data_IF_543618421386
#
_entry.id   IF_543618421386
#
_cell.length_a   1.000
_cell.length_b   1.000
_cell.length_c   1.000
_cell.angle_alpha   90.00
_cell.angle_beta   90.00
_cell.angle_gamma   90.00
#
_symmetry.space_group_name_H-M   'P 1'
#
loop_
_entity.id
_entity.type
_entity.pdbx_description
1 polymer ?
#
# COMPACT_ATOMS: atom_id res chain seq x y z
N UNK A 1 4.38 -3.12 -3.11
CA UNK A 1 4.17 -1.97 -3.90
C UNK A 1 3.23 -2.43 -5.58
N UNK A 2 2.18 -1.94 -6.17
CA UNK A 2 1.96 -2.31 -7.01
C UNK A 2 2.80 -2.02 -8.47
N UNK A 3 3.72 -3.00 -8.98
CA UNK A 3 4.68 -2.78 -9.94
C UNK A 3 4.11 -3.21 -11.21
N UNK A 4 4.29 -2.72 -12.72
CA UNK A 4 4.40 -3.35 -13.68
C UNK A 4 5.02 -5.50 -14.01
N UNK A 5 5.67 -5.40 -12.88
CA UNK A 5 6.07 -6.54 -13.34
C UNK A 5 4.95 -7.53 -12.24
N UNK A 6 4.43 -7.08 -10.80
CA UNK A 6 3.57 -8.05 -10.37
C UNK A 6 2.30 -7.92 -10.91
N UNK A 7 1.85 -6.97 -11.60
CA UNK A 7 0.31 -6.82 -12.35
C UNK A 7 0.97 -7.77 -13.67
N UNK A 8 1.67 -7.87 -14.52
CA UNK A 8 1.98 -8.99 -15.01
C UNK A 8 1.68 -10.35 -15.06
N UNK A 9 2.76 -11.00 -14.14
CA UNK A 9 2.76 -11.78 -13.01
C UNK A 9 1.72 -12.43 -12.80
N UNK A 10 0.62 -11.51 -12.26
CA UNK A 10 -1.00 -11.90 -11.92
C UNK A 10 -1.75 -12.41 -13.18
N UNK A 11 -1.63 -11.36 -14.46
CA UNK A 11 -2.33 -11.41 -15.15
C UNK A 11 -2.34 -12.66 -15.96
N UNK A 12 -0.95 -13.35 -15.71
CA UNK A 12 -0.07 -14.58 -16.34
C UNK A 12 -0.90 -15.62 -15.79
N UNK A 13 -0.95 -15.20 -14.24
CA UNK A 13 -1.26 -16.75 -13.02
C UNK A 13 -2.72 -16.83 -13.31
N UNK A 14 -3.48 -15.75 -13.44
CA UNK A 14 -5.45 -15.95 -13.78
C UNK A 14 -5.54 -16.11 -15.03
N UNK A 15 -4.76 -16.10 -16.49
CA UNK A 15 -4.59 -16.59 -17.20
C UNK A 15 -4.45 -18.16 -17.26
N UNK A 16 -3.75 -18.71 -16.88
CA UNK A 16 -2.98 -20.15 -16.57
C UNK A 16 -4.18 -20.88 -15.64
N UNK A 17 -4.83 -20.54 -14.79
CA UNK A 17 -6.03 -20.61 -13.69
C UNK A 17 -7.45 -20.63 -14.45
N UNK A 18 -7.47 -20.36 -15.56
CA UNK A 18 -8.46 -20.24 -16.75
C UNK A 18 -9.14 -21.66 -17.13
N UNK A 19 -10.69 -21.87 -16.99
CA UNK A 19 -10.60 -23.01 -17.62
C UNK A 19 -10.69 -23.04 -18.72
N UNK A 20 -10.38 -25.11 -19.79
CA UNK A 20 -10.12 -25.28 -20.68
C UNK A 20 -10.62 -24.73 -21.89
N UNK A 21 -12.45 -24.31 -21.24
CA UNK A 21 -13.10 -23.69 -22.25
C UNK A 21 -12.99 -22.70 -23.00
N UNK A 22 -12.31 -21.78 -21.93
CA UNK A 22 -11.82 -20.26 -21.93
C UNK A 22 -11.05 -20.35 -22.80
N UNK A 23 -9.41 -21.05 -21.79
CA UNK A 23 -8.09 -21.18 -22.88
C UNK A 23 -8.21 -21.63 -24.13
N UNK A 24 -8.85 -22.14 -24.76
CA UNK A 24 -9.04 -22.17 -26.32
C UNK A 24 -9.19 -21.07 -26.95
N UNK A 25 -9.93 -19.46 -26.80
CA UNK A 25 -9.97 -18.86 -27.46
C UNK A 25 -8.97 -18.00 -27.50
N UNK A 26 -7.99 -17.56 -28.64
CA UNK A 26 -6.76 -17.65 -27.83
C UNK A 26 -6.22 -15.80 -28.60
N UNK A 27 -7.53 -15.22 -29.52
CA UNK A 27 -6.49 -14.03 -29.91
C UNK A 27 -6.36 -12.58 -28.74
N UNK A 28 -7.58 -12.58 -27.86
CA UNK A 28 -7.56 -11.67 -27.13
C UNK A 28 -7.98 -11.93 -25.42
N UNK A 29 -7.52 -12.77 -25.30
CA UNK A 29 -7.97 -13.38 -23.83
C UNK A 29 -6.90 -12.45 -22.66
N UNK A 30 -5.65 -12.57 -23.05
CA UNK A 30 -5.02 -11.63 -21.78
C UNK A 30 -5.17 -10.34 -21.78
N UNK A 31 -5.18 -10.01 -23.17
CA UNK A 31 -5.48 -8.06 -23.56
C UNK A 31 -6.74 -8.26 -22.52
N UNK A 32 -7.87 -8.95 -22.78
CA UNK A 32 -9.15 -8.33 -21.85
C UNK A 32 -8.82 -8.77 -20.31
N UNK A 33 -8.33 -9.34 -20.28
CA UNK A 33 -7.97 -9.65 -18.42
C UNK A 33 -7.32 -8.52 -17.92
N UNK A 34 -6.27 -7.77 -18.82
CA UNK A 34 -5.53 -7.18 -18.35
C UNK A 34 -6.54 -6.04 -18.55
N UNK A 35 -6.97 -5.49 -18.86
CA UNK A 35 -7.85 -4.49 -19.21
C UNK A 35 -8.68 -4.33 -18.03
N UNK A 36 -9.54 -5.52 -17.81
CA UNK A 36 -10.36 -5.91 -16.65
C UNK A 36 -9.82 -5.57 -15.64
N UNK A 37 -8.78 -6.16 -15.50
CA UNK A 37 -8.07 -5.98 -13.94
C UNK A 37 -7.62 -4.27 -13.74
N UNK A 38 -7.04 -3.60 -14.81
CA UNK A 38 -6.85 -2.37 -14.91
C UNK A 38 -8.14 -1.24 -14.08
N UNK A 39 -9.09 -1.97 -15.20
CA UNK A 39 -10.53 -1.43 -14.65
C UNK A 39 -11.00 -1.42 -13.35
N UNK A 40 -10.47 -2.67 -12.71
CA UNK A 40 -10.83 -2.70 -11.00
C UNK A 40 -9.77 -2.28 -10.16
N UNK A 41 -8.67 -2.19 -10.49
CA UNK A 41 -7.70 -1.61 -9.96
C UNK A 41 -7.99 0.11 -9.54
N UNK A 42 -8.52 0.48 -10.85
CA UNK A 42 -8.95 2.03 -10.98
C UNK A 42 -10.35 2.10 -10.24
N UNK A 43 -11.10 1.10 -9.86
CA UNK A 43 -12.25 0.83 -9.41
C UNK A 43 -12.09 1.01 -7.50
N UNK A 44 -10.42 0.57 -7.07
CA UNK A 44 -10.49 0.44 -5.67
C UNK A 44 -9.73 1.55 -5.16
N UNK A 45 -10.09 2.18 -4.13
CA UNK A 45 -10.03 3.50 -3.51
C UNK A 45 -8.01 3.08 -3.54
N UNK A 46 -7.46 3.17 -4.58
CA UNK A 46 -5.61 2.97 -4.53
C UNK A 46 -4.99 4.46 -4.03
N UNK A 47 -4.24 4.17 -2.81
CA UNK A 47 -3.66 5.40 -2.70
C UNK A 47 -2.55 5.17 -3.51
N UNK A 48 -2.26 6.46 -4.24
CA UNK A 48 -0.98 6.05 -4.95
C UNK A 48 0.28 6.57 -4.24
N UNK A 49 1.54 6.28 -4.69
CA UNK A 49 2.49 6.31 -4.23
C UNK A 49 3.46 7.43 -3.48
N UNK A 50 2.73 8.58 -4.06
CA UNK A 50 3.34 9.53 -3.32
C UNK A 50 2.07 10.55 -1.92
N UNK A 51 0.92 9.84 -2.43
CA UNK A 51 0.30 9.97 -0.90
C UNK A 51 0.88 9.21 0.29
N UNK A 52 1.23 7.44 -0.48
CA UNK A 52 1.57 7.01 0.69
C UNK A 52 2.55 7.55 1.38
N UNK A 53 3.65 7.93 0.37
CA UNK A 53 4.87 8.62 0.73
C UNK A 53 5.02 9.98 1.91
N UNK A 54 3.81 10.64 1.40
CA UNK A 54 3.58 11.70 2.09
C UNK A 54 2.81 11.30 3.38
N UNK A 55 2.03 10.66 3.36
CA UNK A 55 1.46 10.37 4.69
C UNK A 55 2.59 9.19 5.98
N UNK A 56 3.52 8.59 5.18
CA UNK A 56 5.08 8.12 6.10
C UNK A 56 5.46 9.41 6.56
N UNK A 57 6.01 10.38 5.74
CA UNK A 57 6.31 11.63 6.57
C UNK A 57 5.73 12.50 7.40
N UNK A 58 4.65 12.32 7.34
CA UNK A 58 3.93 12.79 8.82
C UNK A 58 3.93 12.08 9.95
N UNK A 59 3.56 10.71 9.48
CA UNK A 59 3.96 9.78 11.08
C UNK A 59 5.15 10.42 11.39
N UNK A 60 6.07 9.80 10.54
CA UNK A 60 7.72 10.26 11.15
C UNK A 60 8.19 11.81 11.97
N UNK A 61 7.48 12.88 11.48
CA UNK A 61 6.78 13.80 11.65
C UNK A 61 6.43 13.62 13.33
N UNK A 62 5.46 12.99 13.13
CA UNK A 62 4.54 12.93 14.77
C UNK A 62 5.62 11.82 15.57
N UNK A 63 5.86 11.26 15.19
CA UNK A 63 6.78 10.33 16.46
C UNK A 63 7.78 11.54 17.16
N UNK A 64 8.30 12.13 16.50
CA UNK A 64 9.74 13.14 16.36
C UNK A 64 8.58 14.23 17.35
N UNK A 65 7.56 14.46 17.56
CA UNK A 65 6.73 15.47 18.62
C UNK A 65 6.25 14.65 19.12
N UNK A 66 5.91 13.46 19.37
CA UNK A 66 5.96 12.62 20.42
C UNK A 66 7.33 12.43 21.00
N UNK A 67 8.01 11.92 21.19
CA UNK A 67 9.63 11.84 21.60
C UNK A 67 9.53 12.96 22.27
N UNK A 68 9.59 14.34 22.03
CA UNK A 68 10.33 15.17 22.92
C UNK A 68 8.67 15.71 23.82
N UNK A 69 7.43 15.57 23.49
CA UNK A 69 7.00 15.58 24.38
C UNK A 69 7.01 15.30 25.37
N UNK A 70 7.08 13.81 25.68
CA UNK A 70 7.56 12.18 26.36
C UNK A 70 8.58 13.04 27.34
N UNK A 71 10.05 13.78 26.38
CA UNK A 71 11.34 14.67 27.30
C UNK A 71 10.38 14.96 28.24
N UNK A 72 9.83 16.23 27.39
CA UNK A 72 9.16 17.28 28.17
C UNK A 72 8.45 16.41 29.48
N UNK A 73 7.09 16.32 29.54
CA UNK A 73 7.02 15.52 30.20
C UNK A 73 7.59 14.71 31.42
N UNK A 74 8.78 13.70 31.15
CA UNK A 74 9.77 13.35 31.93
C UNK A 74 10.24 14.53 33.14
N UNK A 75 10.93 15.83 32.12
CA UNK A 75 11.53 16.68 33.06
C UNK A 75 10.84 17.32 34.05
N UNK A 76 9.22 17.59 33.71
CA UNK A 76 8.27 17.79 34.44
C UNK A 76 7.94 16.88 35.56
N UNK A 77 7.70 15.83 35.21
CA UNK A 77 7.49 14.48 36.59
C UNK A 77 9.05 14.47 37.56
N UNK A 78 9.94 14.65 36.98
CA UNK A 78 11.02 15.09 37.61
C UNK A 78 11.30 16.06 38.67
N UNK A 79 10.69 17.28 38.15
CA UNK A 79 10.70 18.55 38.76
C UNK A 79 9.25 18.57 39.69
N UNK A 80 8.75 18.21 39.40
CA UNK A 80 6.88 18.09 40.66
C UNK A 80 7.51 16.68 41.04
N UNK A 81 7.94 15.94 41.36
CA UNK A 81 8.32 14.80 42.04
C UNK A 81 9.33 14.36 42.02
N UNK A 82 10.54 14.38 42.76
CA UNK A 82 11.82 14.15 42.82
C UNK A 82 11.82 13.12 43.48
N UNK A 83 10.91 12.29 44.24
CA UNK A 83 11.31 11.02 45.62
C UNK A 83 10.39 9.88 45.01
N UNK A 84 10.44 9.93 43.46
CA UNK A 84 10.06 8.12 43.01
C UNK A 84 11.08 8.03 41.82
#
# INVERSE_FOLDING_TARGET
MLNPKTINDFVKDVCDNLPPAIKKMPENIEQKVRAAMLSTFAKMDLVTRDEFDAQVKVLERTRIKLEEMETRLAKYEKNKFPDK
#
